data_IF_377234976752
#
_entry.id   IF_377234976752
#
_cell.length_a   1.000
_cell.length_b   1.000
_cell.length_c   1.000
_cell.angle_alpha   90.00
_cell.angle_beta   90.00
_cell.angle_gamma   90.00
#
_symmetry.space_group_name_H-M   'P 1'
#
loop_
_entity.id
_entity.type
_entity.pdbx_description
1 polymer ?
#
# COMPACT_ATOMS: atom_id res chain seq x y z
N UNK A 1 -1.46 5.06 -3.08
CA UNK A 1 -1.11 3.89 -1.37
C UNK A 1 -0.61 4.55 -0.05
N UNK A 2 0.28 5.15 -0.13
CA UNK A 2 0.55 6.17 1.00
C UNK A 2 -0.44 7.10 1.63
N UNK A 3 -1.33 7.75 0.73
CA UNK A 3 -2.38 8.78 0.97
C UNK A 3 -3.47 8.36 1.70
N UNK A 4 -3.78 6.56 1.09
CA UNK A 4 -5.33 5.96 1.24
C UNK A 4 -4.74 5.49 2.75
N UNK A 5 -3.65 4.45 2.96
CA UNK A 5 -2.84 4.00 4.13
C UNK A 5 -2.71 5.37 5.51
N UNK A 6 -2.92 7.02 5.31
CA UNK A 6 -3.11 7.63 6.03
C UNK A 6 -4.34 8.21 6.52
N UNK A 7 -5.27 7.67 5.82
CA UNK A 7 -6.86 7.85 6.58
C UNK A 7 -7.22 7.80 7.79
N UNK A 8 -8.12 8.50 8.47
CA UNK A 8 -8.75 7.91 9.25
C UNK A 8 -9.31 6.52 9.20
N UNK A 9 -9.73 6.64 8.45
CA UNK A 9 -10.69 5.26 8.02
C UNK A 9 -9.61 3.61 8.56
N UNK A 10 -8.42 3.80 7.89
CA UNK A 10 -7.27 2.54 7.90
C UNK A 10 -7.06 2.78 8.92
N UNK A 11 -6.33 3.89 9.76
CA UNK A 11 -5.84 4.01 11.35
C UNK A 11 -6.53 3.34 12.44
N UNK A 12 -7.89 3.75 12.04
CA UNK A 12 -9.15 3.26 13.55
C UNK A 12 -8.99 1.86 13.02
N UNK A 13 -9.52 1.37 11.62
CA UNK A 13 -10.04 0.11 11.27
C UNK A 13 -8.71 -0.97 11.88
N UNK A 14 -7.46 -0.48 11.73
CA UNK A 14 -6.13 -1.17 12.38
C UNK A 14 -5.95 -1.17 14.16
N UNK A 15 -6.18 0.26 14.49
CA UNK A 15 -6.65 0.32 16.06
C UNK A 15 -7.20 -0.66 16.84
N UNK A 16 -8.78 -0.79 15.87
CA UNK A 16 -9.63 -1.69 16.49
C UNK A 16 -8.78 -2.87 16.24
N UNK A 17 -7.90 -3.86 15.58
CA UNK A 17 -7.59 -4.94 15.54
C UNK A 17 -7.99 -5.26 14.20
N UNK A 18 -8.68 -4.85 13.55
CA UNK A 18 -9.04 -5.58 12.39
C UNK A 18 -8.67 -5.90 11.00
N UNK A 19 -8.48 -7.01 10.47
CA UNK A 19 -7.13 -7.86 9.42
C UNK A 19 -7.33 -6.87 8.44
N UNK A 20 -7.36 -5.62 8.14
CA UNK A 20 -7.45 -5.02 6.69
C UNK A 20 -5.96 -4.81 5.77
N UNK A 21 -5.78 -5.37 5.12
CA UNK A 21 -4.36 -5.22 3.90
C UNK A 21 -5.10 -4.01 2.47
N UNK A 22 -3.81 -3.35 2.56
CA UNK A 22 -4.05 -2.51 1.16
C UNK A 22 -3.03 -2.89 0.23
N UNK A 23 -3.60 -2.95 -0.86
CA UNK A 23 -2.37 -3.29 -1.77
C UNK A 23 -2.53 -2.09 -3.05
N UNK A 24 -0.56 -2.22 -3.05
CA UNK A 24 -0.65 -0.88 -4.60
C UNK A 24 -0.35 -1.71 -6.19
N UNK A 25 -1.44 -1.98 -6.76
CA UNK A 25 -0.95 -2.27 -8.04
C UNK A 25 -1.08 -0.62 -8.94
N UNK A 26 -0.01 -1.27 -10.23
CA UNK A 26 -0.25 -0.33 -11.88
C UNK A 26 -0.23 -1.52 -12.66
N UNK A 27 -0.94 -0.74 -13.77
CA UNK A 27 -0.48 -1.41 -15.08
C UNK A 27 -0.46 -0.20 -16.17
N UNK A 28 0.48 -0.92 -16.84
CA UNK A 28 0.79 -0.34 -18.23
C UNK A 28 -0.43 -0.21 -19.38
N UNK A 29 -0.91 1.23 -19.92
CA UNK A 29 -2.20 1.06 -20.69
C UNK A 29 -1.57 1.01 -22.41
N UNK A 30 -0.52 0.61 -22.63
CA UNK A 30 -0.11 0.05 -23.79
C UNK A 30 0.04 -1.60 -23.69
N UNK A 31 0.40 -2.39 -22.35
CA UNK A 31 0.20 -4.09 -22.70
C UNK A 31 -0.78 -4.52 -21.32
N UNK A 32 -1.25 -3.66 -21.03
CA UNK A 32 -2.41 -4.41 -19.92
C UNK A 32 -1.65 -5.07 -18.86
N UNK A 33 -0.63 -5.08 -18.25
CA UNK A 33 0.06 -5.95 -17.46
C UNK A 33 -0.32 -5.41 -15.93
N UNK A 34 -0.43 -5.79 -15.12
CA UNK A 34 -0.96 -5.33 -13.48
C UNK A 34 0.69 -5.89 -13.15
N UNK A 35 0.99 -4.85 -12.65
CA UNK A 35 2.66 -4.98 -11.87
C UNK A 35 2.16 -4.63 -10.27
N UNK A 36 2.83 -5.86 -9.74
CA UNK A 36 2.46 -5.11 -8.01
C UNK A 36 3.82 -4.03 -7.76
N UNK A 37 3.30 -3.36 -6.88
CA UNK A 37 4.42 -2.68 -6.77
C UNK A 37 5.05 -2.81 -5.59
N UNK A 38 5.08 -4.14 -4.73
CA UNK A 38 4.92 -4.49 -3.55
C UNK A 38 5.08 -3.90 -2.46
N UNK A 39 4.16 -3.12 -2.56
CA UNK A 39 3.28 -2.11 -1.12
C UNK A 39 2.09 -2.35 -1.02
N UNK A 40 2.05 -3.61 -0.51
CA UNK A 40 1.11 -4.17 0.95
C UNK A 40 1.45 -3.81 2.08
N UNK A 41 0.08 -3.24 2.79
CA UNK A 41 0.31 -2.32 3.86
C UNK A 41 -0.74 -3.12 4.94
N UNK A 42 -0.74 -3.55 5.76
CA UNK A 42 -1.32 -4.42 6.94
C UNK A 42 -1.58 -3.99 8.31
N UNK A 43 -0.92 -3.12 8.12
CA UNK A 43 -0.86 -2.01 9.65
C UNK A 43 0.16 -0.76 9.76
N UNK A 44 -0.16 0.41 10.46
CA UNK A 44 0.34 1.30 10.81
C UNK A 44 2.11 0.85 10.54
N UNK A 45 2.78 0.66 11.31
CA UNK A 45 3.94 0.49 11.63
C UNK A 45 4.50 -0.48 10.37
N UNK A 46 4.16 -0.54 9.43
CA UNK A 46 4.33 -1.71 8.09
C UNK A 46 4.02 -0.40 7.09
N UNK A 47 3.78 0.52 7.04
CA UNK A 47 3.59 1.75 6.11
C UNK A 47 4.68 2.04 6.03
N UNK A 48 5.50 2.75 6.71
CA UNK A 48 6.76 3.88 6.69
C UNK A 48 7.99 2.61 6.30
N UNK A 49 8.16 1.58 5.94
CA UNK A 49 9.03 0.47 5.55
C UNK A 49 8.47 0.04 4.53
N UNK A 50 7.57 0.07 4.18
CA UNK A 50 7.29 -0.25 2.74
C UNK A 50 6.86 0.84 2.16
N UNK A 51 6.48 1.93 2.20
CA UNK A 51 6.54 2.70 1.23
C UNK A 51 8.00 3.56 0.44
N UNK A 52 8.89 3.12 1.49
CA UNK A 52 10.53 3.67 0.90
C UNK A 52 11.12 2.55 0.06
N UNK A 53 10.51 0.97 0.45
CA UNK A 53 10.87 0.08 -0.35
C UNK A 53 10.34 -0.21 -1.91
N UNK A 54 9.22 0.56 -1.96
CA UNK A 54 8.33 1.06 -3.25
C UNK A 54 8.70 1.48 -4.02
N UNK A 55 8.98 2.86 -3.45
CA UNK A 55 9.93 3.87 -4.21
C UNK A 55 11.31 3.68 -4.64
N UNK A 56 12.08 2.42 -3.87
CA UNK A 56 13.30 2.38 -4.96
C UNK A 56 12.85 1.11 -5.73
N UNK A 57 11.80 0.72 -6.03
CA UNK A 57 11.18 -0.24 -7.64
C UNK A 57 10.71 0.43 -8.24
N UNK A 58 10.75 1.64 -8.43
CA UNK A 58 10.12 2.47 -9.48
C UNK A 58 10.91 3.50 -10.12
N UNK A 59 11.77 3.53 -9.62
CA UNK A 59 13.39 4.10 -10.19
C UNK A 59 14.15 2.97 -10.64
#
# INVERSE_FOLDING_TARGET
VANVAQTTILRDAWERGQPIAVHGWIYGLSDGRLRDLGMTVEGLDALAGRHQAALKQIR
#
